data_IF_886020155956
#
_entry.id   IF_886020155956
#
_cell.length_a   1.000
_cell.length_b   1.000
_cell.length_c   1.000
_cell.angle_alpha   90.00
_cell.angle_beta   90.00
_cell.angle_gamma   90.00
#
_symmetry.space_group_name_H-M   'P 1'
#
loop_
_entity.id
_entity.type
_entity.pdbx_description
1 polymer ?
#
# COMPACT_ATOMS: atom_id res chain seq x y z
N UNK A 1 -41.21 26.82 13.57
CA UNK A 1 -41.26 26.75 12.33
C UNK A 1 -39.36 26.03 12.87
N UNK A 2 -39.52 24.82 12.13
CA UNK A 2 -37.75 23.95 12.49
C UNK A 2 -37.01 24.74 11.42
N UNK A 3 -36.40 25.40 11.14
CA UNK A 3 -35.93 25.40 10.26
C UNK A 3 -34.52 25.02 9.99
N UNK A 4 -34.73 24.01 8.81
CA UNK A 4 -33.42 23.31 8.72
C UNK A 4 -32.12 23.99 8.65
N UNK A 5 -31.27 23.21 9.14
CA UNK A 5 -30.01 24.31 8.94
C UNK A 5 -29.40 22.97 7.64
N UNK A 6 -29.12 24.04 7.17
CA UNK A 6 -28.47 23.98 5.50
C UNK A 6 -27.03 23.47 6.11
N UNK A 7 -26.09 22.40 5.92
CA UNK A 7 -25.00 22.43 6.47
C UNK A 7 -23.75 23.43 5.51
N UNK A 8 -24.45 24.30 4.51
CA UNK A 8 -23.78 25.36 3.78
C UNK A 8 -23.13 26.58 4.93
N UNK A 9 -23.76 26.32 6.27
CA UNK A 9 -23.88 27.49 6.85
C UNK A 9 -22.99 28.25 7.83
N UNK A 10 -21.63 27.24 7.71
CA UNK A 10 -19.91 27.18 8.16
C UNK A 10 -19.03 28.57 7.95
N UNK A 11 -19.42 28.65 6.27
CA UNK A 11 -18.55 29.12 5.58
C UNK A 11 -16.99 28.83 5.95
N UNK A 12 -16.70 27.91 6.00
CA UNK A 12 -15.18 27.10 6.17
C UNK A 12 -14.98 26.87 5.01
N UNK A 13 -14.16 26.79 4.39
CA UNK A 13 -13.55 26.59 2.95
C UNK A 13 -12.58 25.50 3.13
N UNK A 14 -12.45 24.43 1.90
CA UNK A 14 -11.58 23.09 2.38
C UNK A 14 -10.35 23.52 3.11
N UNK A 15 -9.44 24.27 2.05
CA UNK A 15 -8.17 24.89 3.29
C UNK A 15 -8.24 25.09 4.44
N UNK A 16 -9.29 25.81 5.17
CA UNK A 16 -9.61 25.92 6.96
C UNK A 16 -10.09 24.57 7.21
N UNK A 17 -10.67 23.95 6.92
CA UNK A 17 -10.61 22.54 7.50
C UNK A 17 -9.56 21.75 7.43
N UNK A 18 -8.62 21.37 6.56
CA UNK A 18 -7.23 20.86 6.07
C UNK A 18 -6.08 21.35 7.18
N UNK A 19 -6.31 22.97 7.21
CA UNK A 19 -5.50 23.44 8.64
C UNK A 19 -6.08 23.35 9.80
N UNK A 20 -7.59 23.22 9.98
CA UNK A 20 -8.00 23.02 10.91
C UNK A 20 -7.67 21.21 11.87
N UNK A 21 -7.54 20.44 11.14
CA UNK A 21 -7.41 19.27 11.08
C UNK A 21 -5.80 18.88 11.26
N UNK A 22 -4.75 19.74 10.61
CA UNK A 22 -3.38 19.85 10.90
C UNK A 22 -3.11 20.17 12.22
N UNK A 23 -3.56 20.92 12.26
CA UNK A 23 -3.40 21.64 13.95
C UNK A 23 -3.85 21.06 15.03
N UNK A 24 -5.01 20.05 14.63
CA UNK A 24 -5.23 19.12 15.89
C UNK A 24 -4.27 17.68 15.31
N UNK A 25 -3.22 17.74 14.89
CA UNK A 25 -1.93 17.16 14.77
C UNK A 25 -2.28 15.34 13.38
N UNK A 26 -3.54 15.75 12.54
CA UNK A 26 -4.08 15.06 11.46
C UNK A 26 -2.64 14.57 10.42
N UNK A 27 -1.59 15.52 10.26
CA UNK A 27 -0.41 15.27 9.63
C UNK A 27 0.54 14.54 9.90
N UNK A 28 0.74 13.81 11.36
CA UNK A 28 1.25 13.51 12.11
C UNK A 28 0.56 12.30 12.61
N UNK A 29 -0.79 11.90 12.60
CA UNK A 29 -1.48 10.91 12.50
C UNK A 29 -1.21 9.78 11.39
N UNK A 30 -1.33 11.02 10.25
CA UNK A 30 -0.97 10.04 8.81
C UNK A 30 0.35 9.39 8.80
N UNK A 31 1.49 9.75 8.96
CA UNK A 31 2.62 9.61 9.36
C UNK A 31 2.87 8.17 10.03
N UNK A 32 2.44 8.45 11.01
CA UNK A 32 2.27 7.20 12.21
C UNK A 32 1.34 6.13 11.83
N UNK A 33 0.33 6.47 11.25
CA UNK A 33 -0.19 4.82 10.41
C UNK A 33 0.45 4.84 9.28
N UNK A 34 0.69 4.92 8.43
CA UNK A 34 1.58 4.77 7.57
C UNK A 34 3.00 3.96 7.90
N UNK A 35 3.47 4.86 8.64
CA UNK A 35 4.48 4.07 9.66
C UNK A 35 4.45 2.74 10.32
N UNK A 36 3.83 2.62 10.74
CA UNK A 36 3.27 1.76 12.16
C UNK A 36 2.45 0.60 12.18
N UNK A 37 1.74 1.09 11.49
CA UNK A 37 0.40 -0.24 11.11
C UNK A 37 0.45 -1.10 10.42
N UNK A 38 -0.24 -2.04 10.74
CA UNK A 38 -0.27 -3.62 9.75
C UNK A 38 -1.07 -4.27 9.15
N UNK A 39 -2.58 -3.14 9.71
CA UNK A 39 -3.71 -2.97 9.31
C UNK A 39 -3.90 -2.86 7.76
N UNK A 40 -4.62 -3.45 6.96
CA UNK A 40 -4.02 -3.26 5.83
C UNK A 40 -5.51 -2.27 5.47
N UNK A 41 -6.61 -2.39 6.30
CA UNK A 41 -7.33 -1.54 6.16
C UNK A 41 -7.42 0.15 6.56
N UNK A 42 -6.66 -0.04 7.68
CA UNK A 42 -6.21 1.39 8.81
C UNK A 42 -5.67 2.02 7.59
N UNK A 43 -4.50 1.14 7.24
CA UNK A 43 -3.14 1.63 6.20
C UNK A 43 -3.82 2.09 5.01
N UNK A 44 -4.80 1.62 4.24
CA UNK A 44 -5.77 2.21 3.15
C UNK A 44 -6.35 3.27 3.66
N UNK A 45 -7.26 3.93 4.80
CA UNK A 45 -7.65 4.92 5.56
C UNK A 45 -6.42 5.97 5.45
N UNK A 46 -5.22 5.87 6.36
CA UNK A 46 -4.65 6.58 6.36
C UNK A 46 -3.42 7.01 4.85
N UNK A 47 -3.93 6.58 4.50
CA UNK A 47 -3.33 7.25 2.63
C UNK A 47 -4.45 8.11 1.99
N UNK A 48 -5.70 7.15 2.52
CA UNK A 48 -6.63 8.59 1.86
C UNK A 48 -7.25 9.86 2.55
N UNK A 49 -6.88 9.61 3.73
CA UNK A 49 -6.53 10.69 4.84
C UNK A 49 -5.25 11.78 4.22
N UNK A 50 -4.63 11.17 3.96
CA UNK A 50 -3.55 12.06 3.15
C UNK A 50 -3.58 12.54 2.06
N UNK A 51 -4.25 12.01 1.65
CA UNK A 51 -4.26 12.60 0.20
C UNK A 51 -5.78 13.89 0.23
N UNK A 52 -6.38 13.75 0.94
CA UNK A 52 -7.16 14.77 1.30
C UNK A 52 -6.97 15.53 2.16
N UNK A 53 -6.18 15.33 2.96
CA UNK A 53 -5.60 16.64 3.64
C UNK A 53 -4.55 17.61 2.53
N UNK A 54 -4.06 16.82 1.33
CA UNK A 54 -3.39 17.66 0.85
C UNK A 54 -3.80 18.09 -0.35
N UNK A 55 -4.93 17.74 -0.71
CA UNK A 55 -5.83 18.16 -1.65
C UNK A 55 -6.22 19.78 -2.23
N UNK A 56 -5.81 19.93 -2.98
CA UNK A 56 -5.85 21.55 -3.52
C UNK A 56 -4.70 22.32 -3.22
N UNK A 57 -3.83 21.40 -3.05
CA UNK A 57 -2.02 22.20 -2.61
C UNK A 57 -2.24 23.07 -1.36
N UNK A 58 -2.94 22.74 -0.37
CA UNK A 58 -2.84 23.50 0.76
C UNK A 58 -1.33 23.77 1.35
N UNK A 59 -0.54 24.96 1.52
CA UNK A 59 1.51 24.93 1.14
C UNK A 59 1.32 24.75 2.99
N UNK A 60 -0.02 24.97 4.30
CA UNK A 60 0.19 24.77 5.22
C UNK A 60 0.55 23.54 5.61
N UNK A 61 -0.40 22.66 5.41
CA UNK A 61 -0.46 21.22 5.80
C UNK A 61 0.56 20.93 4.96
N UNK A 62 0.71 20.65 3.77
CA UNK A 62 1.85 21.03 3.10
C UNK A 62 3.61 20.67 3.85
N UNK A 63 3.99 21.86 4.53
CA UNK A 63 4.94 22.47 5.22
C UNK A 63 4.74 21.54 6.37
N UNK A 64 3.35 21.35 7.40
CA UNK A 64 3.84 20.12 8.26
C UNK A 64 3.86 18.57 7.70
N UNK A 65 3.41 18.15 6.90
CA UNK A 65 3.95 17.05 6.00
C UNK A 65 5.08 17.30 6.38
N UNK A 66 6.19 17.90 5.48
CA UNK A 66 7.69 18.50 5.47
C UNK A 66 8.45 18.36 6.20
N UNK A 67 7.92 19.32 7.39
CA UNK A 67 8.51 18.79 8.82
C UNK A 67 8.66 17.87 9.60
N UNK A 68 7.58 17.00 8.94
CA UNK A 68 7.46 15.73 10.18
C UNK A 68 8.30 14.55 9.39
N UNK A 69 8.35 14.78 7.93
CA UNK A 69 9.02 13.76 7.33
C UNK A 69 10.75 14.13 7.30
N UNK A 70 11.14 15.27 7.42
CA UNK A 70 12.70 16.03 7.38
C UNK A 70 12.88 16.25 8.73
N UNK A 71 12.46 16.65 9.40
CA UNK A 71 12.84 17.11 10.72
C UNK A 71 12.68 16.26 11.54
N UNK A 72 11.48 15.81 11.69
CA UNK A 72 11.38 14.21 13.09
C UNK A 72 12.17 12.37 12.14
N UNK A 73 12.90 13.16 11.05
CA UNK A 73 13.72 11.77 10.58
C UNK A 73 12.86 10.62 10.38
N UNK A 74 11.36 10.81 10.19
CA UNK A 74 10.76 9.90 9.57
C UNK A 74 10.60 9.11 8.73
N UNK A 75 11.01 9.72 7.12
CA UNK A 75 11.14 9.87 6.30
C UNK A 75 11.58 8.65 5.78
N UNK A 76 12.57 7.95 6.11
CA UNK A 76 13.22 6.47 5.56
C UNK A 76 12.03 5.86 5.44
N UNK A 77 11.58 5.51 7.07
CA UNK A 77 10.27 4.28 6.81
C UNK A 77 9.32 4.83 6.21
N UNK A 78 8.79 5.89 6.36
CA UNK A 78 7.94 5.99 5.95
C UNK A 78 7.63 5.93 3.84
N UNK A 79 9.20 6.12 3.27
CA UNK A 79 8.77 5.81 1.56
C UNK A 79 8.80 4.71 1.87
N UNK A 80 10.16 3.38 3.02
CA UNK A 80 9.70 1.95 2.78
C UNK A 80 8.88 1.09 2.81
N UNK A 81 8.09 1.90 3.34
CA UNK A 81 6.38 0.66 3.83
C UNK A 81 5.72 1.29 2.33
N UNK A 82 5.83 2.88 2.23
CA UNK A 82 5.41 3.05 0.30
C UNK A 82 5.52 1.30 -0.43
N UNK A 83 6.78 2.11 -0.91
CA UNK A 83 7.74 1.27 -1.55
C UNK A 83 7.21 -0.81 -1.41
N UNK A 84 7.65 -1.21 -0.44
CA UNK A 84 7.15 -2.64 -0.12
C UNK A 84 5.74 -3.23 -0.04
N UNK A 85 4.73 -1.99 -0.12
CA UNK A 85 3.56 -2.28 -0.57
C UNK A 85 3.36 -1.95 -1.85
N UNK A 86 3.69 -0.88 -2.36
CA UNK A 86 3.67 -1.53 -3.92
C UNK A 86 4.43 -2.01 -4.57
N UNK A 87 5.14 -2.70 -3.93
CA UNK A 87 5.71 -3.76 -4.53
C UNK A 87 5.12 -4.98 -4.27
N UNK A 88 4.63 -5.32 -3.09
CA UNK A 88 3.56 -6.53 -2.52
C UNK A 88 2.65 -5.97 -3.92
N UNK A 89 1.73 -5.37 -3.76
CA UNK A 89 1.03 -5.12 -4.89
C UNK A 89 1.37 -5.48 -6.18
N UNK A 90 2.61 -4.90 -6.44
CA UNK A 90 2.49 -5.44 -7.90
C UNK A 90 2.95 -6.98 -8.24
N UNK A 91 3.68 -7.32 -7.50
CA UNK A 91 3.87 -8.82 -7.31
C UNK A 91 2.46 -9.64 -7.44
N UNK A 92 1.48 -9.36 -6.90
CA UNK A 92 0.03 -10.09 -6.65
C UNK A 92 -0.68 -9.81 -8.01
N UNK A 93 -0.68 -8.15 -8.55
CA UNK A 93 -0.99 -8.19 -9.44
C UNK A 93 -0.33 -9.58 -10.79
N UNK A 94 0.78 -9.26 -10.80
CA UNK A 94 1.90 -10.26 -11.93
C UNK A 94 0.96 -11.78 -11.32
N UNK A 95 1.08 -12.38 -9.89
CA UNK A 95 1.11 -13.53 -9.88
C UNK A 95 -0.35 -13.98 -10.57
N UNK A 96 -1.49 -12.74 -10.36
CA UNK A 96 -2.53 -13.44 -10.70
C UNK A 96 -3.01 -13.07 -12.45
N UNK A 97 -2.12 -12.24 -12.63
CA UNK A 97 -2.17 -12.17 -14.68
C UNK A 97 -1.03 -13.05 -15.49
N UNK A 98 0.03 -13.84 -14.94
CA UNK A 98 0.88 -14.70 -14.87
C UNK A 98 -0.29 -15.94 -14.61
N UNK A 99 -1.48 -16.29 -15.19
CA UNK A 99 -2.06 -17.89 -15.50
C UNK A 99 -0.62 -18.67 -16.18
N UNK A 100 0.21 -18.30 -15.86
CA UNK A 100 1.43 -19.47 -16.92
C UNK A 100 0.72 -20.78 -17.39
N UNK A 101 0.10 -21.25 -17.85
CA UNK A 101 -0.53 -22.39 -18.34
C UNK A 101 0.84 -23.43 -18.86
N UNK A 102 2.22 -22.52 -18.20
CA UNK A 102 3.40 -23.53 -18.60
C UNK A 102 3.99 -24.94 -17.32
N UNK A 103 2.99 -24.31 -16.23
CA UNK A 103 3.05 -25.85 -14.94
C UNK A 103 1.94 -27.10 -15.63
N UNK A 104 1.33 -27.02 -16.26
CA UNK A 104 0.49 -28.37 -17.00
C UNK A 104 1.86 -28.92 -18.16
N UNK A 105 2.68 -28.53 -18.31
CA UNK A 105 3.39 -29.25 -19.51
C UNK A 105 4.22 -29.84 -18.73
N UNK A 106 4.85 -30.16 -18.00
CA UNK A 106 6.21 -31.46 -17.76
C UNK A 106 5.82 -32.29 -16.74
N UNK A 107 4.97 -33.00 -17.28
CA UNK A 107 4.27 -34.64 -16.51
C UNK A 107 4.34 -35.54 -17.83
N UNK A 108 4.58 -35.87 -18.33
CA UNK A 108 5.12 -37.06 -19.55
C UNK A 108 6.29 -37.28 -20.01
N UNK A 109 6.56 -38.46 -19.16
CA UNK A 109 7.96 -39.49 -19.58
C UNK A 109 9.36 -39.27 -19.89
N UNK A 110 9.56 -39.77 -18.21
CA UNK A 110 11.17 -40.38 -18.37
C UNK A 110 10.62 -41.35 -16.95
N UNK A 111 10.39 -42.29 -17.62
CA UNK A 111 10.95 -43.56 -16.92
C UNK A 111 10.61 -45.15 -17.82
N UNK A 112 11.14 -44.50 -19.00
CA UNK A 112 11.41 -46.21 -19.88
C UNK A 112 12.54 -46.35 -20.44
N UNK A 113 13.58 -46.04 -19.68
CA UNK A 113 14.84 -46.79 -20.56
C UNK A 113 16.39 -46.99 -19.36
N UNK A 114 16.15 -47.76 -18.67
CA UNK A 114 17.14 -48.14 -17.87
C UNK A 114 16.60 -49.81 -17.75
N UNK A 115 16.82 -50.86 -18.59
CA UNK A 115 16.82 -52.13 -18.11
C UNK A 115 17.28 -53.19 -19.44
N UNK A 116 18.86 -52.60 -19.63
CA UNK A 116 19.49 -53.49 -20.05
C UNK A 116 21.10 -53.81 -19.70
N UNK A 117 21.05 -54.07 -18.70
CA UNK A 117 22.22 -54.41 -18.20
C UNK A 117 22.50 -55.61 -16.96
N UNK A 118 22.91 -56.97 -17.20
CA UNK A 118 23.47 -58.15 -16.10
C UNK A 118 22.78 -59.11 -15.69
N UNK A 119 22.49 -59.93 -16.39
CA UNK A 119 22.59 -61.60 -15.84
C UNK A 119 21.56 -62.46 -16.01
N UNK A 120 21.79 -63.79 -16.00
CA UNK A 120 23.05 -64.35 -15.64
C UNK A 120 22.73 -65.89 -16.63
N UNK A 121 24.33 -66.38 -16.98
CA UNK A 121 25.02 -66.97 -17.50
C UNK A 121 23.98 -68.83 -17.09
N UNK A 122 24.07 -69.47 -18.25
CA UNK A 122 23.84 -70.70 -17.91
C UNK A 122 24.69 -71.92 -18.87
N UNK A 123 25.03 -72.76 -18.64
CA UNK A 123 26.01 -73.94 -19.28
C UNK A 123 26.13 -73.94 -20.37
#
# INVERSE_FOLDING_TARGET
SFSGQDPDKTGVSLPDIQCLLDKEGASELVIDVIVNTKNDRIFSEGILLGIALLEGGNTQTQYSFYQQLHEQKRSEKFFKVLYDRMKAAQKEIRSTVTVNTIDLGNKKRDDDNELMTSGPRLR
#
